data_IF_898016173138
#
_entry.id   IF_898016173138
#
_cell.length_a   1.000
_cell.length_b   1.000
_cell.length_c   1.000
_cell.angle_alpha   90.00
_cell.angle_beta   90.00
_cell.angle_gamma   90.00
#
_symmetry.space_group_name_H-M   'P 1'
#
loop_
_entity.id
_entity.type
_entity.pdbx_description
1 polymer ?
#
# COMPACT_ATOMS: atom_id res chain seq x y z
N UNK A 1 10.85 14.41 42.17
CA UNK A 1 9.96 13.36 42.45
C UNK A 1 8.31 13.50 41.69
N UNK A 2 7.86 12.93 40.89
CA UNK A 2 6.59 12.82 40.20
C UNK A 2 6.36 11.90 39.91
N UNK A 3 5.41 10.41 39.80
CA UNK A 3 5.38 9.29 39.60
C UNK A 3 4.72 9.25 38.21
N UNK A 4 5.53 8.37 37.10
CA UNK A 4 4.77 7.89 36.48
C UNK A 4 3.84 6.66 37.18
N UNK A 5 2.78 6.62 36.74
CA UNK A 5 1.66 5.72 37.35
C UNK A 5 1.25 4.68 36.17
N UNK A 6 2.24 3.62 36.11
CA UNK A 6 2.11 2.38 35.15
C UNK A 6 0.32 1.87 36.12
N UNK A 7 -0.37 2.12 35.08
CA UNK A 7 -1.47 0.97 34.82
C UNK A 7 -2.82 1.18 34.38
N UNK A 8 -2.40 0.99 33.32
CA UNK A 8 -3.44 0.89 32.15
C UNK A 8 -3.37 -0.88 31.95
N UNK A 9 -3.69 -1.87 32.71
CA UNK A 9 -4.28 -2.89 31.90
C UNK A 9 -5.07 -2.77 30.89
N UNK A 10 -4.15 -2.94 29.56
CA UNK A 10 -5.76 -3.30 28.83
C UNK A 10 -6.70 -4.48 28.86
N UNK A 11 -7.88 -4.42 29.07
CA UNK A 11 -8.68 -5.35 29.30
C UNK A 11 -8.33 -6.37 28.24
N UNK A 12 -7.97 -7.50 28.66
CA UNK A 12 -7.84 -8.87 27.44
C UNK A 12 -8.99 -8.98 27.07
N UNK A 13 -9.44 -9.83 25.88
CA UNK A 13 -10.37 -9.80 25.71
C UNK A 13 -11.35 -10.98 25.96
N UNK A 14 -12.60 -10.62 25.65
CA UNK A 14 -13.63 -10.99 26.38
C UNK A 14 -14.30 -12.40 26.59
N UNK A 15 -13.03 -12.86 26.15
CA UNK A 15 -13.32 -15.06 26.46
C UNK A 15 -12.86 -15.58 27.90
N UNK A 16 -12.21 -14.89 28.30
CA UNK A 16 -11.55 -15.53 29.85
C UNK A 16 -12.14 -15.26 30.88
N UNK A 17 -13.49 -14.76 30.99
CA UNK A 17 -14.66 -14.68 32.03
C UNK A 17 -15.76 -15.50 31.32
N UNK A 18 -16.26 -15.72 30.06
CA UNK A 18 -17.07 -16.31 29.16
C UNK A 18 -16.65 -18.03 29.29
N UNK A 19 -15.09 -18.93 29.35
CA UNK A 19 -15.47 -20.15 29.66
C UNK A 19 -14.88 -21.00 30.83
N UNK A 20 -14.18 -19.75 31.28
CA UNK A 20 -13.73 -20.51 33.05
C UNK A 20 -14.39 -21.39 33.65
N UNK A 21 -16.05 -21.41 33.54
CA UNK A 21 -16.43 -23.05 33.80
C UNK A 21 -16.44 -23.78 33.45
N UNK A 22 -15.82 -24.17 32.11
CA UNK A 22 -15.88 -25.22 31.08
C UNK A 22 -14.43 -26.20 31.74
N UNK A 23 -14.54 -27.12 30.82
CA UNK A 23 -13.11 -27.99 31.38
C UNK A 23 -12.21 -27.75 30.96
N UNK A 24 -11.04 -27.67 31.48
CA UNK A 24 -9.79 -27.24 30.14
C UNK A 24 -9.76 -27.44 28.67
N UNK A 25 -10.01 -28.92 28.25
CA UNK A 25 -10.43 -29.42 26.59
C UNK A 25 -11.29 -28.93 25.94
N UNK A 26 -12.53 -28.32 26.71
CA UNK A 26 -13.51 -27.36 26.22
C UNK A 26 -13.21 -26.04 26.03
N UNK A 27 -12.59 -25.52 26.95
CA UNK A 27 -11.90 -24.11 26.92
C UNK A 27 -10.90 -24.06 25.54
N UNK A 28 -10.34 -25.15 25.36
CA UNK A 28 -9.23 -25.08 24.19
C UNK A 28 -9.99 -25.01 23.31
N UNK A 29 -10.79 -26.15 22.94
CA UNK A 29 -11.50 -26.00 21.76
C UNK A 29 -12.21 -24.76 21.01
N UNK A 30 -12.88 -23.87 22.44
CA UNK A 30 -13.68 -22.92 22.51
C UNK A 30 -12.63 -21.63 21.42
N UNK A 31 -11.29 -22.26 21.84
CA UNK A 31 -10.35 -21.06 21.63
C UNK A 31 -10.04 -21.00 20.36
N UNK A 32 -9.97 -22.69 19.91
CA UNK A 32 -9.44 -23.39 18.53
C UNK A 32 -10.78 -22.73 17.63
N UNK A 33 -12.07 -23.07 17.80
CA UNK A 33 -13.36 -22.97 17.53
C UNK A 33 -13.27 -21.05 16.83
N UNK A 34 -12.60 -19.93 17.47
CA UNK A 34 -12.68 -18.47 17.84
C UNK A 34 -11.36 -18.40 16.76
N UNK A 35 -10.17 -18.74 17.41
CA UNK A 35 -9.00 -18.28 16.39
C UNK A 35 -8.77 -19.26 15.09
N UNK A 36 -8.62 -20.17 15.11
CA UNK A 36 -8.88 -20.74 13.73
C UNK A 36 -8.88 -20.25 12.50
N UNK A 37 -10.27 -19.69 11.95
CA UNK A 37 -11.06 -19.16 11.60
C UNK A 37 -10.33 -17.81 10.80
N UNK A 38 -9.78 -17.00 11.62
CA UNK A 38 -9.30 -15.75 11.88
C UNK A 38 -7.99 -15.80 11.45
N UNK A 39 -6.85 -16.74 12.09
CA UNK A 39 -5.79 -17.13 11.63
C UNK A 39 -5.77 -17.35 10.35
N UNK A 40 -6.59 -18.35 9.37
CA UNK A 40 -6.40 -19.08 8.51
C UNK A 40 -6.92 -17.69 7.33
N UNK A 41 -8.03 -16.98 7.52
CA UNK A 41 -8.24 -15.67 6.70
C UNK A 41 -7.59 -14.68 6.69
N UNK A 42 -6.89 -13.91 8.03
CA UNK A 42 -5.55 -13.63 7.89
C UNK A 42 -4.71 -13.68 6.94
N UNK A 43 -4.06 -15.09 7.26
CA UNK A 43 -2.62 -15.76 6.45
C UNK A 43 -3.08 -15.38 4.98
N UNK A 44 -4.81 -16.09 4.25
CA UNK A 44 -4.79 -15.83 3.07
C UNK A 44 -5.07 -14.62 2.28
N UNK A 45 -5.10 -13.49 3.54
CA UNK A 45 -4.85 -12.10 3.19
C UNK A 45 -3.65 -11.88 2.93
N UNK A 46 -2.63 -12.57 3.38
CA UNK A 46 -1.43 -12.08 3.63
C UNK A 46 -0.81 -12.77 2.39
N UNK A 47 -1.23 -13.73 1.70
CA UNK A 47 -0.91 -14.74 0.32
C UNK A 47 -1.33 -13.47 -0.61
N UNK A 48 -2.61 -13.16 -0.44
CA UNK A 48 -3.42 -12.42 -1.65
C UNK A 48 -2.14 -10.95 -1.76
N UNK A 49 -2.26 -10.17 -0.65
CA UNK A 49 -1.41 -8.83 -1.28
C UNK A 49 0.22 -9.19 -1.36
N UNK A 50 0.92 -9.82 -0.96
CA UNK A 50 2.24 -11.16 -1.31
C UNK A 50 2.19 -11.30 -2.75
N UNK A 51 1.36 -12.02 -3.24
CA UNK A 51 1.17 -12.22 -4.66
C UNK A 51 0.73 -10.77 -5.84
N UNK A 52 0.11 -10.34 -5.17
CA UNK A 52 -0.20 -8.88 -5.76
C UNK A 52 1.34 -7.72 -5.57
N UNK A 53 2.18 -7.78 -4.52
CA UNK A 53 3.02 -7.34 -4.46
C UNK A 53 4.28 -7.38 -5.37
N UNK A 54 4.26 -9.11 -5.67
CA UNK A 54 5.42 -9.89 -6.39
C UNK A 54 5.16 -9.69 -7.90
N UNK A 55 3.36 -9.81 -8.48
CA UNK A 55 3.33 -9.77 -9.78
C UNK A 55 3.70 -8.18 -9.96
N UNK A 56 3.55 -6.90 -9.23
CA UNK A 56 3.14 -5.36 -9.27
C UNK A 56 5.30 -5.42 -9.45
N UNK A 57 5.89 -6.10 -9.31
CA UNK A 57 7.48 -5.81 -9.26
C UNK A 57 7.78 -6.71 -10.73
N UNK A 58 7.38 -7.77 -10.90
CA UNK A 58 7.69 -8.28 -12.03
C UNK A 58 7.12 -7.59 -13.33
N UNK A 59 5.94 -7.02 -13.03
CA UNK A 59 5.26 -6.36 -13.85
C UNK A 59 5.94 -4.51 -14.46
N UNK A 60 7.11 -4.39 -13.44
CA UNK A 60 7.63 -3.07 -13.09
C UNK A 60 8.13 -2.13 -14.45
N UNK A 61 8.61 -2.92 -15.12
CA UNK A 61 9.09 -2.15 -16.27
C UNK A 61 7.85 -1.62 -17.41
N UNK A 62 6.77 -2.52 -17.55
CA UNK A 62 5.97 -2.56 -18.03
C UNK A 62 4.88 -0.93 -17.70
N UNK A 63 4.55 -1.29 -16.30
CA UNK A 63 4.13 -0.35 -15.47
C UNK A 63 5.04 1.18 -15.99
N UNK A 64 5.99 1.32 -15.77
CA UNK A 64 6.68 2.53 -16.00
C UNK A 64 6.72 2.80 -17.89
N UNK A 65 6.59 2.19 -18.70
CA UNK A 65 6.35 2.37 -20.04
C UNK A 65 4.73 2.61 -20.45
N UNK A 66 4.08 2.21 -19.91
CA UNK A 66 2.64 2.56 -19.80
C UNK A 66 2.14 4.12 -19.38
N UNK A 67 3.03 4.43 -18.05
CA UNK A 67 3.27 5.53 -17.27
C UNK A 67 3.22 6.76 -18.24
N UNK A 68 4.73 6.38 -19.09
CA UNK A 68 5.54 7.08 -19.69
C UNK A 68 5.08 7.52 -21.06
N UNK A 69 3.95 6.50 -21.36
CA UNK A 69 2.71 6.63 -22.77
C UNK A 69 2.09 7.67 -22.40
N UNK A 70 1.36 7.36 -20.59
CA UNK A 70 0.43 8.02 -20.50
C UNK A 70 0.80 9.91 -20.52
N UNK A 71 1.94 10.30 -19.75
CA UNK A 71 2.68 11.36 -19.66
C UNK A 71 2.64 11.73 -20.97
N UNK A 72 3.07 11.29 -21.56
CA UNK A 72 3.32 11.30 -23.72
C UNK A 72 2.43 11.73 -23.79
N UNK A 73 1.02 11.03 -23.63
CA UNK A 73 -0.05 11.56 -24.43
C UNK A 73 -0.90 12.79 -23.63
N UNK A 74 -0.57 13.81 -22.75
CA UNK A 74 -0.55 14.40 -22.08
C UNK A 74 0.76 15.47 -21.74
N UNK A 75 0.80 15.83 -23.02
CA UNK A 75 2.00 17.09 -22.91
C UNK A 75 1.70 17.68 -21.79
N UNK A 76 3.26 18.32 -20.75
CA UNK A 76 2.94 19.23 -19.84
C UNK A 76 4.27 20.10 -19.74
N UNK A 77 4.25 21.65 -19.49
CA UNK A 77 4.88 22.36 -18.78
C UNK A 77 6.38 21.53 -18.13
N UNK A 78 5.84 20.75 -17.37
CA UNK A 78 6.41 20.37 -16.29
C UNK A 78 7.24 18.82 -17.04
N UNK A 79 7.44 18.89 -17.93
CA UNK A 79 8.55 17.79 -18.82
C UNK A 79 9.08 18.46 -19.63
N UNK A 80 9.01 19.89 -19.81
CA UNK A 80 9.92 20.73 -20.78
C UNK A 80 8.97 20.92 -22.52
N UNK A 81 7.96 20.65 -22.09
CA UNK A 81 6.78 21.24 -23.50
C UNK A 81 6.26 22.54 -23.14
N UNK A 82 6.22 23.15 -24.53
CA UNK A 82 5.57 24.70 -23.84
C UNK A 82 3.60 24.68 -24.75
N UNK A 83 3.20 24.69 -23.51
CA UNK A 83 1.67 24.62 -23.91
C UNK A 83 1.00 26.22 -24.29
N UNK A 84 -0.15 26.04 -25.17
CA UNK A 84 -0.37 27.19 -25.65
C UNK A 84 -2.34 26.97 -25.91
N UNK A 85 -2.70 27.70 -24.82
CA UNK A 85 -4.32 27.48 -25.12
C UNK A 85 -4.08 27.97 -26.32
N UNK A 86 -5.85 27.37 -27.60
CA UNK A 86 -5.89 27.61 -28.73
C UNK A 86 -7.30 27.14 -29.06
N UNK A 87 -7.89 28.16 -29.98
CA UNK A 87 -9.29 28.30 -30.39
C UNK A 87 -9.59 28.02 -31.87
N UNK A 88 -10.55 27.20 -32.42
CA UNK A 88 -10.25 26.97 -33.98
C UNK A 88 -10.02 28.55 -34.78
N UNK A 89 -10.59 29.56 -34.20
CA UNK A 89 -9.99 30.53 -34.58
C UNK A 89 -8.93 31.37 -35.19
N UNK A 90 -8.04 30.86 -34.32
CA UNK A 90 -6.69 31.80 -33.47
C UNK A 90 -5.19 30.05 -33.71
N UNK A 91 -5.67 29.15 -33.75
CA UNK A 91 -4.26 28.63 -34.54
C UNK A 91 -3.36 28.66 -34.69
N UNK A 92 -3.73 28.70 -36.50
CA UNK A 92 -2.36 29.26 -37.21
C UNK A 92 -1.52 30.52 -36.60
N UNK A 93 -2.36 31.62 -36.21
CA UNK A 93 -1.54 32.80 -35.52
C UNK A 93 -0.71 32.18 -34.56
N UNK A 94 -1.38 31.75 -33.67
CA UNK A 94 -0.51 30.83 -32.13
C UNK A 94 0.45 29.61 -33.12
N UNK A 95 0.37 29.20 -34.43
CA UNK A 95 1.52 28.45 -34.70
C UNK A 95 2.66 29.10 -35.02
N UNK A 96 2.32 29.91 -36.17
CA UNK A 96 3.36 31.48 -36.58
C UNK A 96 4.14 31.85 -35.19
N UNK A 97 3.27 32.20 -34.91
CA UNK A 97 4.25 33.06 -33.48
C UNK A 97 5.01 32.19 -32.74
N UNK A 98 5.01 31.03 -32.80
CA UNK A 98 5.13 30.53 -31.85
C UNK A 98 6.67 29.62 -32.62
N UNK A 99 6.35 29.53 -34.17
CA UNK A 99 7.42 29.02 -34.86
C UNK A 99 8.60 30.83 -35.04
N UNK A 100 8.36 31.55 -35.00
CA UNK A 100 9.15 32.77 -34.90
C UNK A 100 10.07 32.64 -33.55
N UNK A 101 9.39 32.26 -32.70
CA UNK A 101 9.91 32.27 -31.77
C UNK A 101 11.21 30.16 -31.35
N UNK A 102 10.98 29.98 -32.55
CA UNK A 102 12.04 28.88 -32.63
C UNK A 102 11.35 27.46 -32.06
N UNK A 103 10.12 27.66 -31.97
CA UNK A 103 9.42 26.39 -31.62
C UNK A 103 8.82 25.83 -32.77
N UNK A 104 8.36 24.10 -32.50
CA UNK A 104 7.72 23.47 -33.55
C UNK A 104 6.59 22.88 -32.71
N UNK A 105 5.49 22.61 -33.54
CA UNK A 105 4.39 21.88 -33.14
C UNK A 105 4.82 20.46 -32.73
N UNK A 106 4.43 19.53 -31.17
CA UNK A 106 4.60 18.61 -30.92
C UNK A 106 3.07 17.54 -31.03
N UNK A 107 2.21 18.47 -30.73
CA UNK A 107 1.13 17.66 -30.22
C UNK A 107 0.40 18.51 -30.96
N UNK A 108 -1.30 18.53 -31.47
CA UNK A 108 -2.91 19.83 -31.37
C UNK A 108 -3.53 18.36 -30.51
N UNK A 109 -4.00 19.53 -29.41
CA UNK A 109 -5.21 18.78 -28.72
C UNK A 109 -6.30 19.61 -28.51
N UNK A 110 -7.40 19.15 -28.18
CA UNK A 110 -8.82 20.05 -28.01
C UNK A 110 -8.15 21.18 -26.89
N UNK A 111 -8.41 22.15 -27.58
CA UNK A 111 -8.24 23.68 -26.19
C UNK A 111 -6.42 23.97 -26.42
N UNK A 112 -5.56 23.02 -26.98
CA UNK A 112 -3.94 23.26 -26.78
C UNK A 112 -3.09 23.00 -27.97
N UNK A 113 -2.07 23.55 -27.77
CA UNK A 113 -0.92 23.00 -28.88
C UNK A 113 0.04 22.69 -27.69
N UNK A 114 0.86 21.68 -27.63
CA UNK A 114 2.03 21.24 -26.81
C UNK A 114 3.20 21.35 -28.38
N UNK A 115 4.25 22.42 -27.48
CA UNK A 115 5.18 22.70 -28.62
C UNK A 115 6.61 22.35 -28.08
N UNK A 116 7.29 21.75 -28.80
CA UNK A 116 8.97 21.67 -28.27
C UNK A 116 10.00 22.42 -29.42
N UNK A 117 11.24 23.00 -28.75
CA UNK A 117 12.40 23.91 -29.41
C UNK A 117 12.67 23.22 -30.35
N UNK A 118 12.70 24.25 -31.84
CA UNK A 118 13.71 23.42 -32.84
C UNK A 118 14.44 23.22 -32.90
N UNK A 119 15.06 21.99 -32.87
CA UNK A 119 16.52 21.61 -32.52
C UNK A 119 17.85 22.42 -33.57
N UNK A 120 18.95 23.06 -32.58
CA UNK A 120 19.87 24.13 -33.41
C UNK A 120 20.99 22.85 -34.22
N UNK A 121 21.37 22.10 -34.05
CA UNK A 121 21.94 20.86 -34.86
C UNK A 121 21.50 19.94 -34.88
N UNK A 122 21.52 19.24 -36.06
CA UNK A 122 20.91 17.91 -36.75
C UNK A 122 21.57 16.80 -35.70
N UNK A 123 22.20 16.88 -34.59
CA UNK A 123 22.94 16.19 -33.62
C UNK A 123 21.87 16.44 -32.17
N UNK A 124 21.06 17.35 -32.23
CA UNK A 124 20.85 18.00 -30.59
C UNK A 124 19.24 17.32 -31.41
N UNK A 125 19.20 16.30 -29.66
CA UNK A 125 17.69 15.15 -29.57
C UNK A 125 17.29 16.43 -28.65
N UNK A 126 16.10 17.01 -29.34
CA UNK A 126 15.38 17.99 -27.90
C UNK A 126 14.16 17.58 -27.29
N UNK A 127 13.76 16.09 -27.81
CA UNK A 127 12.94 14.98 -26.80
C UNK A 127 13.65 14.33 -26.12
N UNK A 128 14.65 14.15 -25.98
CA UNK A 128 15.71 13.30 -25.02
C UNK A 128 15.26 13.97 -23.55
N UNK A 129 15.73 15.32 -23.42
CA UNK A 129 15.61 15.93 -21.63
C UNK A 129 13.73 16.09 -21.28
N UNK A 130 13.45 16.08 -22.73
CA UNK A 130 11.52 15.79 -22.29
C UNK A 130 11.40 14.02 -21.63
N UNK A 131 11.60 13.37 -22.64
CA UNK A 131 12.04 11.90 -22.55
C UNK A 131 12.36 11.56 -20.79
N UNK A 132 13.63 11.90 -20.73
CA UNK A 132 14.30 11.97 -19.44
C UNK A 132 13.57 11.85 -18.40
N UNK A 133 12.47 13.09 -18.11
CA UNK A 133 12.05 13.52 -17.07
C UNK A 133 10.24 12.92 -16.97
N UNK A 134 9.95 12.47 -18.37
CA UNK A 134 8.79 11.66 -18.26
C UNK A 134 8.85 10.69 -17.69
N UNK A 135 10.36 9.90 -18.22
CA UNK A 135 10.84 8.60 -17.25
C UNK A 135 11.00 9.00 -16.18
N UNK A 136 11.56 9.95 -15.90
CA UNK A 136 11.94 9.18 -13.75
C UNK A 136 10.62 10.14 -13.26
N UNK A 137 9.86 10.80 -14.16
CA UNK A 137 8.28 10.84 -12.81
C UNK A 137 7.79 9.40 -13.18
N UNK A 138 7.45 9.06 -14.17
CA UNK A 138 6.85 7.23 -14.45
C UNK A 138 7.74 6.58 -13.03
N UNK A 139 8.69 6.47 -13.02
CA UNK A 139 9.97 5.66 -12.59
C UNK A 139 9.38 6.11 -11.53
N UNK A 140 9.02 7.24 -11.02
CA UNK A 140 9.20 7.46 -9.33
C UNK A 140 7.89 7.00 -9.04
N UNK A 141 6.42 7.67 -9.98
CA UNK A 141 5.53 7.15 -9.59
C UNK A 141 4.86 5.71 -9.21
N UNK A 142 5.53 4.45 -10.09
CA UNK A 142 5.52 3.71 -9.88
C UNK A 142 5.95 2.49 -8.62
N UNK A 143 7.30 3.35 -8.62
CA UNK A 143 8.28 3.12 -7.35
C UNK A 143 7.11 3.88 -5.57
N UNK A 144 6.40 4.37 -6.01
CA UNK A 144 5.51 5.13 -4.80
C UNK A 144 3.89 4.14 -4.75
N UNK A 145 3.84 3.73 -5.97
CA UNK A 145 2.91 2.62 -6.24
C UNK A 145 3.46 1.35 -5.23
N UNK A 146 4.86 0.78 -5.62
CA UNK A 146 4.86 -0.67 -5.44
C UNK A 146 5.43 -0.55 -3.33
N UNK A 147 5.78 0.72 -3.27
CA UNK A 147 6.15 1.07 -1.93
C UNK A 147 4.78 0.98 -0.71
N UNK A 148 3.69 1.58 -1.50
CA UNK A 148 2.47 0.83 -0.77
C UNK A 148 1.84 0.00 -0.90
N UNK A 149 1.99 -1.06 -1.84
CA UNK A 149 1.84 -2.35 -1.82
C UNK A 149 2.74 -2.94 -1.23
N UNK A 150 4.19 -2.73 -0.91
CA UNK A 150 4.81 -3.03 0.36
C UNK A 150 4.63 -3.07 1.76
N UNK A 151 3.95 -2.04 1.87
CA UNK A 151 3.15 -1.86 3.27
C UNK A 151 2.28 -2.14 3.49
N UNK A 152 1.58 -2.39 2.69
CA UNK A 152 0.27 -3.44 2.67
C UNK A 152 0.18 -5.10 3.18
N UNK A 153 1.78 -5.57 2.65
CA UNK A 153 1.74 -6.74 3.19
C UNK A 153 2.48 -6.78 4.56
N UNK A 154 3.98 -5.70 4.63
CA UNK A 154 3.99 -5.18 6.10
C UNK A 154 2.75 -5.35 7.34
N UNK A 155 1.76 -4.51 7.03
CA UNK A 155 0.98 -4.57 7.97
C UNK A 155 -0.20 -5.76 7.90
N UNK A 156 -0.66 -6.57 6.52
CA UNK A 156 -1.53 -7.70 6.51
C UNK A 156 -0.43 -8.41 7.53
N UNK A 157 0.72 -9.13 7.70
CA UNK A 157 1.71 -9.43 8.10
C UNK A 157 1.57 -8.96 9.61
N UNK A 158 1.76 -7.80 10.09
CA UNK A 158 1.74 -7.37 11.16
C UNK A 158 0.00 -8.01 12.19
N UNK A 159 -1.13 -7.89 11.23
CA UNK A 159 -2.48 -7.84 11.70
C UNK A 159 -2.39 -9.49 11.72
N UNK A 160 -2.26 -10.55 11.00
CA UNK A 160 -1.93 -11.45 11.25
C UNK A 160 -0.76 -12.01 12.84
N UNK A 161 0.04 -11.24 12.83
CA UNK A 161 0.63 -11.73 14.01
C UNK A 161 0.42 -11.37 15.65
N UNK A 162 -0.53 -10.12 15.23
CA UNK A 162 -1.34 -9.87 16.67
C UNK A 162 -2.59 -11.21 16.84
N UNK A 163 -3.59 -11.44 15.72
CA UNK A 163 -4.40 -12.78 15.59
C UNK A 163 -3.46 -13.92 16.84
N UNK A 164 -2.37 -14.46 15.67
CA UNK A 164 -1.83 -15.40 16.34
C UNK A 164 -1.42 -15.08 18.00
N UNK A 165 -0.64 -14.32 18.21
CA UNK A 165 -0.20 -13.75 19.90
C UNK A 165 -1.79 -13.68 20.52
N UNK A 166 -2.58 -13.04 20.00
CA UNK A 166 -4.22 -13.36 20.93
C UNK A 166 -4.46 -15.25 21.28
N UNK A 167 -3.98 -15.40 20.29
CA UNK A 167 -4.44 -16.95 20.47
C UNK A 167 -3.95 -17.91 21.37
N UNK A 168 -2.27 -17.14 21.32
CA UNK A 168 -1.08 -17.89 22.21
C UNK A 168 -1.39 -17.34 23.80
N UNK A 169 -2.11 -16.02 24.28
CA UNK A 169 -2.19 -15.59 24.93
C UNK A 169 -3.76 -16.25 25.64
N UNK A 170 -4.44 -16.82 24.86
CA UNK A 170 -5.77 -17.17 25.12
C UNK A 170 -5.52 -18.77 25.75
N UNK A 171 -5.13 -19.41 24.89
CA UNK A 171 -4.31 -20.87 25.01
C UNK A 171 -3.44 -20.79 26.76
N UNK A 172 -2.70 -19.85 26.40
CA UNK A 172 -1.60 -20.01 27.45
C UNK A 172 -2.47 -19.60 28.70
N UNK A 173 -3.38 -19.04 28.63
CA UNK A 173 -4.23 -18.42 29.67
C UNK A 173 -5.56 -19.84 30.43
N UNK A 174 -5.45 -20.94 29.76
CA UNK A 174 -6.45 -21.95 30.14
C UNK A 174 -5.44 -22.52 31.31
N UNK A 175 -6.15 -23.06 32.83
CA UNK A 175 -5.70 -23.63 33.61
C UNK A 175 -5.66 -24.89 33.77
N UNK A 176 -4.15 -25.68 33.95
CA UNK A 176 -4.01 -27.02 34.01
C UNK A 176 -4.90 -27.92 34.76
N UNK A 177 -5.47 -28.95 34.31
CA UNK A 177 -6.07 -29.55 35.33
C UNK A 177 -5.89 -29.61 36.48
N UNK A 178 -4.87 -30.13 36.67
CA UNK A 178 -3.85 -29.68 38.17
C UNK A 178 -4.36 -28.56 38.92
N UNK A 179 -5.11 -27.57 38.20
CA UNK A 179 -4.90 -26.09 39.25
C UNK A 179 -6.64 -26.27 39.41
N UNK A 180 -7.25 -27.36 38.84
CA UNK A 180 -8.64 -27.49 38.99
C UNK A 180 -8.75 -28.54 40.66
N UNK A 181 -7.67 -29.42 40.62
CA UNK A 181 -7.64 -30.46 41.47
C UNK A 181 -7.22 -29.99 42.60
N UNK A 182 -6.19 -28.64 42.79
CA UNK A 182 -5.93 -28.04 44.22
C UNK A 182 -6.73 -27.20 44.58
N UNK A 183 -8.14 -27.05 44.38
CA UNK A 183 -9.33 -26.82 45.09
C UNK A 183 -9.74 -27.55 46.24
N UNK A 184 -8.72 -26.94 47.52
CA UNK A 184 -8.94 -27.71 48.31
C UNK A 184 -10.03 -28.64 48.82
N UNK A 185 -9.37 -30.32 49.04
CA UNK A 185 -10.11 -31.04 50.74
C UNK A 185 -9.80 -30.26 51.73
N UNK A 186 -10.90 -29.18 51.92
CA UNK A 186 -11.22 -29.05 53.16
C UNK A 186 -11.71 -29.67 53.80
N UNK A 187 -11.32 -30.72 54.55
CA UNK A 187 -11.88 -31.60 55.49
C UNK A 187 -13.20 -31.18 55.95
N UNK A 188 -14.25 -32.02 55.62
CA UNK A 188 -15.40 -31.69 56.65
C UNK A 188 -14.56 -33.29 56.89
N UNK A 189 -14.38 -33.03 57.97
CA UNK A 189 -13.89 -33.96 58.71
C UNK A 189 -15.20 -33.71 60.36
N UNK A 190 -16.02 -33.85 60.09
CA UNK A 190 -16.74 -34.61 61.35
C UNK A 190 -18.42 -34.87 61.04
#
# INVERSE_FOLDING_TARGET
MSEFNLKQATVISPIGESISHLLPYEQKQRVEEVFIPKIKAASEKVESVTSEYQSAKEDFDIMVARKEADLLALPSERHGFTIKQVYPTNQQRIIREMNEQGFMVHQIMSGFIAFTPIPKNAKDDVMKPIMDAIKSEATSSVNSQLSRREHKVKDAIHQRNLIVKEAREALASIQSFEDYLNISITDEAE
#
